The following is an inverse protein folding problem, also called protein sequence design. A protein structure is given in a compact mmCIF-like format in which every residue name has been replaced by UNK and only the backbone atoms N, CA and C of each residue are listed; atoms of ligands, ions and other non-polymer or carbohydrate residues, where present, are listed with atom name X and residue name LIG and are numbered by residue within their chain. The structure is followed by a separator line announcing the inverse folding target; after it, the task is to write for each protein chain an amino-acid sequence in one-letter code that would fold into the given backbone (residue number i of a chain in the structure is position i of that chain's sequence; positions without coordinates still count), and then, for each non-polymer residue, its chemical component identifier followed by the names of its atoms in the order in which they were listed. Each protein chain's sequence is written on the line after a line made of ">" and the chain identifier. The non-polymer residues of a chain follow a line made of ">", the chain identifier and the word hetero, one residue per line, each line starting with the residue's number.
data_IF_246191731663
#
_entry.id   IF_246191731663
#
_cell.length_a   1.000
_cell.length_b   1.000
_cell.length_c   1.000
_cell.angle_alpha   90.00
_cell.angle_beta   90.00
_cell.angle_gamma   90.00
#
_symmetry.space_group_name_H-M   'P 1'
#
loop_
_entity.id
_entity.type
_entity.pdbx_description
1 polymer ?
#
# COMPACT_ATOMS: atom_id res chain seq x y z
N UNK A 1 14.37 1.00 10.95
CA UNK A 1 13.51 2.57 11.31
C UNK A 1 13.56 3.36 9.91
N UNK A 2 12.16 3.75 9.74
CA UNK A 2 12.03 4.46 8.95
C UNK A 2 12.29 5.64 8.92
N UNK A 3 12.74 6.02 7.49
CA UNK A 3 13.34 7.34 7.42
C UNK A 3 12.43 8.27 6.54
N UNK A 4 11.96 7.73 5.26
CA UNK A 4 10.90 8.81 4.17
C UNK A 4 9.65 7.93 3.94
N UNK A 5 9.10 8.38 4.18
CA UNK A 5 7.76 7.82 3.79
C UNK A 5 7.11 8.55 2.39
N UNK A 6 6.33 7.79 1.76
CA UNK A 6 6.15 8.19 0.21
C UNK A 6 4.59 7.82 0.29
N UNK A 7 3.56 8.93 0.34
CA UNK A 7 2.19 9.31 0.04
C UNK A 7 1.66 9.81 -0.68
N UNK A 8 1.07 9.12 -2.21
CA UNK A 8 0.56 9.61 -3.17
C UNK A 8 -0.94 9.99 -2.72
N UNK A 9 -1.08 10.93 -3.25
CA UNK A 9 -2.61 12.02 -2.73
C UNK A 9 -3.29 11.70 -3.98
N UNK A 10 -4.78 11.26 -3.52
CA UNK A 10 -6.02 11.44 -4.43
C UNK A 10 -6.95 11.84 -3.69
N UNK A 11 -8.22 12.71 -3.96
CA UNK A 11 -9.56 12.80 -3.71
C UNK A 11 -10.07 11.96 -2.99
N UNK A 12 -9.89 10.50 -2.99
CA UNK A 12 -10.25 9.37 -2.33
C UNK A 12 -10.25 9.86 -0.68
N UNK A 13 -11.36 8.67 0.21
CA UNK A 13 -11.18 8.97 1.55
C UNK A 13 -10.33 7.86 1.94
N UNK A 14 -10.05 6.97 0.76
CA UNK A 14 -8.74 6.50 0.89
C UNK A 14 -7.26 6.88 1.26
N UNK A 15 -7.14 8.04 0.72
CA UNK A 15 -6.03 8.90 0.53
C UNK A 15 -5.53 9.60 2.02
N UNK A 16 -6.84 9.69 2.70
CA UNK A 16 -6.77 10.59 3.57
C UNK A 16 -6.50 10.09 5.25
N UNK A 17 -6.75 8.56 4.58
CA UNK A 17 -6.81 7.61 5.71
C UNK A 17 -5.03 6.73 5.85
N UNK A 18 -4.64 6.59 4.43
CA UNK A 18 -2.86 6.48 4.18
C UNK A 18 -2.31 7.86 4.76
N UNK A 19 -2.74 9.31 4.82
CA UNK A 19 -1.81 10.17 5.27
C UNK A 19 -1.92 10.32 6.83
N UNK A 20 -2.62 9.64 7.51
CA UNK A 20 -3.37 9.62 9.01
C UNK A 20 -2.28 8.88 9.36
N UNK A 21 -2.25 7.13 8.67
CA UNK A 21 -1.45 6.17 9.05
C UNK A 21 -0.15 6.21 8.77
N UNK A 22 0.31 7.25 7.95
CA UNK A 22 1.69 7.30 7.57
C UNK A 22 2.02 8.57 8.60
N UNK A 23 1.46 9.58 8.68
CA UNK A 23 2.17 10.76 10.07
C UNK A 23 2.18 9.89 11.21
N UNK A 24 1.49 8.58 11.22
CA UNK A 24 1.49 8.06 12.95
C UNK A 24 2.70 7.46 12.91
N UNK A 25 2.98 6.24 11.97
CA UNK A 25 4.17 5.86 11.35
C UNK A 25 5.60 7.09 11.80
N UNK A 26 5.72 8.19 10.54
CA UNK A 26 6.37 9.37 10.96
C UNK A 26 6.89 9.76 12.14
N UNK A 27 5.64 9.97 13.28
CA UNK A 27 5.95 10.30 14.66
C UNK A 27 6.53 9.04 15.46
N UNK A 28 6.06 7.97 15.27
CA UNK A 28 6.82 6.80 15.71
C UNK A 28 8.53 6.55 15.42
N UNK A 29 8.99 7.19 14.65
CA UNK A 29 9.99 6.71 13.93
C UNK A 29 11.10 8.09 13.55
N UNK A 30 10.17 8.94 14.22
CA UNK A 30 10.98 10.62 13.88
C UNK A 30 11.16 10.31 12.06
N UNK A 31 10.25 10.05 11.38
CA UNK A 31 10.42 10.42 10.09
C UNK A 31 10.04 11.03 9.58
N UNK A 32 10.25 11.08 7.61
CA UNK A 32 9.84 12.47 6.80
C UNK A 32 8.43 11.74 6.32
N UNK A 33 7.59 12.83 5.89
CA UNK A 33 6.34 12.10 5.40
C UNK A 33 6.47 12.93 3.88
N UNK A 34 6.23 12.66 2.71
CA UNK A 34 6.55 13.14 1.43
C UNK A 34 4.63 12.81 0.95
N UNK A 35 3.92 13.87 0.75
CA UNK A 35 2.94 13.83 -0.13
C UNK A 35 3.27 14.11 -1.51
N UNK A 36 3.05 12.74 -2.49
CA UNK A 36 2.39 13.13 -4.33
C UNK A 36 1.97 13.47 -4.86
N UNK A 37 1.56 14.36 -5.63
CA UNK A 37 0.76 15.00 -5.65
C UNK A 37 0.81 14.71 -7.49
N UNK A 38 0.41 14.43 -8.39
CA UNK A 38 -0.22 13.90 -9.79
C UNK A 38 -1.15 14.51 -10.18
N UNK A 39 -0.56 14.65 -11.59
CA UNK A 39 -1.30 15.18 -12.61
C UNK A 39 -1.56 14.65 -13.74
N UNK A 40 -2.43 13.65 -14.13
CA UNK A 40 -2.95 12.57 -15.52
C UNK A 40 -2.73 13.43 -16.64
N UNK A 41 -2.12 13.82 -16.66
CA UNK A 41 -1.78 14.38 -18.38
C UNK A 41 -1.98 12.96 -19.44
N UNK A 42 -1.68 12.28 -19.59
CA UNK A 42 -2.37 11.08 -20.65
C UNK A 42 -3.52 10.71 -20.72
N UNK A 43 -4.10 10.99 -19.40
CA UNK A 43 -5.64 10.53 -18.92
C UNK A 43 -6.46 11.87 -19.64
N UNK A 44 -6.06 13.01 -19.50
CA UNK A 44 -6.64 14.07 -20.05
C UNK A 44 -6.64 13.87 -21.03
N UNK A 45 -5.38 14.26 -22.16
CA UNK A 45 -5.18 13.92 -23.18
C UNK A 45 -6.34 12.94 -24.07
N UNK A 46 -5.91 11.54 -23.89
CA UNK A 46 -6.70 10.86 -23.87
C UNK A 46 -8.07 11.22 -23.77
N UNK A 47 -9.18 11.48 -23.23
CA UNK A 47 -10.33 11.94 -23.11
C UNK A 47 -10.53 13.01 -24.05
N UNK A 48 -10.10 14.27 -23.69
CA UNK A 48 -10.14 14.65 -24.83
C UNK A 48 -9.84 15.00 -26.78
N UNK A 49 -9.27 13.62 -27.22
CA UNK A 49 -8.92 13.74 -28.28
C UNK A 49 -9.87 13.56 -29.46
N UNK A 50 -9.46 14.73 -29.98
CA UNK A 50 -10.19 15.04 -31.54
C UNK A 50 -11.09 14.17 -32.39
N UNK A 51 -12.43 13.43 -32.57
CA UNK A 51 -12.59 12.42 -33.34
C UNK A 51 -12.72 13.29 -34.34
N UNK A 52 -12.57 14.45 -35.17
CA UNK A 52 -12.72 15.02 -35.94
C UNK A 52 -12.04 16.16 -36.38
N UNK A 53 -11.30 16.61 -37.61
CA UNK A 53 -10.33 17.23 -38.09
C UNK A 53 -11.13 18.96 -37.75
N UNK A 54 -12.31 18.91 -37.25
CA UNK A 54 -12.49 20.83 -36.93
C UNK A 54 -12.56 20.85 -36.13
N UNK A 55 -12.47 19.58 -34.56
CA UNK A 55 -12.58 19.62 -33.52
C UNK A 55 -11.30 20.13 -32.47
N UNK A 56 -10.02 20.00 -33.54
CA UNK A 56 -8.90 20.24 -32.56
C UNK A 56 -8.60 21.82 -31.80
N UNK A 57 -9.88 22.73 -32.24
CA UNK A 57 -9.59 24.41 -30.93
C UNK A 57 -10.15 23.82 -29.28
N UNK A 58 -11.16 23.08 -29.16
CA UNK A 58 -11.88 22.54 -28.93
C UNK A 58 -11.68 21.27 -27.72
N UNK A 59 -10.74 20.23 -28.13
CA UNK A 59 -10.02 19.54 -27.92
C UNK A 59 -9.04 20.32 -26.59
N UNK A 60 -8.14 21.37 -27.85
CA UNK A 60 -7.40 22.07 -26.61
C UNK A 60 -7.81 22.79 -25.59
N UNK A 61 -9.09 23.47 -25.39
CA UNK A 61 -9.68 24.24 -24.70
C UNK A 61 -10.07 23.42 -23.39
N UNK A 62 -10.84 22.13 -23.67
CA UNK A 62 -11.07 21.64 -22.81
C UNK A 62 -9.93 20.50 -22.20
N UNK A 63 -8.38 20.27 -22.56
CA UNK A 63 -7.50 19.93 -21.60
C UNK A 63 -7.12 21.10 -21.09
N UNK A 64 -6.91 22.25 -21.82
CA UNK A 64 -6.47 23.67 -20.39
C UNK A 64 -7.10 23.56 -19.30
N UNK A 65 -8.37 23.97 -19.43
CA UNK A 65 -9.52 23.54 -18.37
C UNK A 65 -9.46 22.43 -17.37
N UNK A 66 -9.49 21.22 -17.92
CA UNK A 66 -9.43 20.34 -16.45
C UNK A 66 -7.95 20.24 -16.50
N UNK A 67 -6.74 20.44 -16.89
CA UNK A 67 -5.68 20.23 -16.13
C UNK A 67 -5.68 22.15 -15.32
N UNK A 68 -6.02 23.29 -15.12
CA UNK A 68 -6.59 24.38 -14.59
C UNK A 68 -7.48 23.78 -13.56
N UNK A 69 -8.58 23.05 -13.30
CA UNK A 69 -9.15 21.73 -12.56
C UNK A 69 -8.51 20.93 -11.61
N UNK A 70 -7.45 19.97 -12.47
CA UNK A 70 -7.05 18.98 -11.93
C UNK A 70 -5.79 20.25 -10.88
N UNK A 71 -5.21 21.30 -11.26
CA UNK A 71 -4.41 22.04 -10.45
C UNK A 71 -5.19 22.37 -9.06
N UNK A 72 -6.53 22.97 -9.10
CA UNK A 72 -6.84 23.61 -8.04
C UNK A 72 -7.52 22.49 -7.27
N UNK A 73 -7.98 21.14 -7.59
CA UNK A 73 -8.29 20.33 -6.84
C UNK A 73 -7.33 19.57 -5.87
N UNK A 74 -5.54 19.40 -6.57
CA UNK A 74 -4.09 19.43 -5.98
C UNK A 74 -3.93 19.84 -4.98
N UNK A 75 -4.36 21.50 -5.25
CA UNK A 75 -4.23 22.41 -4.13
C UNK A 75 -4.62 22.37 -2.71
N UNK A 76 -6.32 21.64 -2.85
CA UNK A 76 -7.06 21.24 -1.61
C UNK A 76 -6.66 20.01 -1.30
N UNK A 77 -6.41 18.80 -1.81
CA UNK A 77 -5.60 17.97 -0.87
C UNK A 77 -4.22 17.96 -0.61
N UNK A 78 -3.16 19.01 -1.10
CA UNK A 78 -2.28 19.38 -0.79
C UNK A 78 -2.29 20.17 1.00
N UNK A 79 -3.07 21.12 0.73
CA UNK A 79 -3.19 21.59 1.93
C UNK A 79 -4.27 21.07 3.20
N UNK A 80 -5.19 19.94 2.73
CA UNK A 80 -5.01 19.12 3.55
C UNK A 80 -4.20 17.99 4.04
N UNK A 81 -2.89 17.24 3.61
CA UNK A 81 -1.94 16.90 3.70
C UNK A 81 -1.61 17.70 4.66
N UNK A 82 -0.71 18.64 4.30
CA UNK A 82 -0.03 19.88 4.69
C UNK A 82 -0.69 19.68 6.45
N UNK A 83 -1.91 19.88 6.64
CA UNK A 83 -2.70 20.39 7.58
C UNK A 83 -2.80 19.09 8.89
N UNK A 84 -2.84 17.99 8.24
CA UNK A 84 -2.23 16.56 8.69
C UNK A 84 -1.37 16.41 9.58
N UNK A 85 -0.23 16.78 8.60
CA UNK A 85 1.08 16.51 9.21
C UNK A 85 1.13 17.67 10.24
N UNK A 86 0.75 18.90 9.93
CA UNK A 86 1.35 19.90 11.43
C UNK A 86 0.58 19.49 12.66
N UNK A 87 -0.68 19.33 12.77
CA UNK A 87 -1.66 18.58 13.76
C UNK A 87 -0.61 17.40 14.56
N UNK A 88 0.13 16.36 13.85
CA UNK A 88 0.93 15.35 13.90
C UNK A 88 1.92 15.97 14.65
N UNK A 89 2.78 17.07 14.25
CA UNK A 89 4.47 17.33 14.17
C UNK A 89 5.16 16.81 13.42
N UNK A 90 4.62 15.98 12.43
CA UNK A 90 5.76 15.09 11.67
C UNK A 90 6.09 16.37 10.68
N UNK A 91 7.58 16.19 10.42
CA UNK A 91 8.43 16.74 9.33
C UNK A 91 7.56 16.34 8.28
N UNK A 92 7.23 17.18 6.76
CA UNK A 92 6.67 16.80 5.50
C UNK A 92 7.12 17.87 4.96
N UNK A 93 6.62 17.03 3.11
CA UNK A 93 7.21 18.03 2.09
C UNK A 93 6.07 17.37 1.01
N UNK A 94 5.69 18.60 0.32
CA UNK A 94 4.93 17.97 -0.87
C UNK A 94 5.74 18.13 -2.42
N UNK A 95 5.41 16.93 -3.33
CA UNK A 95 5.86 17.28 -4.48
C UNK A 95 4.94 17.14 -5.69
N UNK A 96 4.87 17.35 -6.61
CA UNK A 96 3.79 17.63 -7.46
C UNK A 96 4.88 17.04 -8.99
N UNK A 97 4.10 15.90 -9.84
CA UNK A 97 4.35 15.92 -11.29
C UNK A 97 3.36 15.33 -11.85
N UNK A 98 3.64 15.04 -13.18
CA UNK A 98 3.03 15.04 -14.43
C UNK A 98 3.04 14.06 -15.60
N UNK A 99 2.18 13.21 -15.61
CA UNK A 99 2.37 12.01 -16.44
C UNK A 99 1.53 10.61 -15.75
N UNK A 100 1.38 9.54 -16.40
CA UNK A 100 0.97 8.17 -15.81
C UNK A 100 1.51 8.27 -14.26
N UNK A 101 0.25 7.92 -13.32
CA UNK A 101 0.73 7.64 -12.55
C UNK A 101 1.14 6.63 -11.58
N UNK A 102 1.17 5.41 -12.48
CA UNK A 102 1.81 4.42 -11.97
C UNK A 102 2.94 4.66 -12.09
N UNK A 103 3.32 5.09 -13.23
CA UNK A 103 4.92 5.37 -13.82
C UNK A 103 5.83 6.10 -12.58
N UNK A 104 4.82 7.16 -12.44
CA UNK A 104 5.38 8.41 -11.60
C UNK A 104 5.86 7.50 -9.88
N UNK A 105 4.92 6.95 -9.39
CA UNK A 105 4.59 6.45 -8.16
C UNK A 105 5.91 5.75 -7.96
N UNK A 106 5.87 4.55 -9.12
CA UNK A 106 7.13 3.29 -9.21
C UNK A 106 8.94 4.47 -9.28
N UNK A 107 8.40 5.44 -10.13
CA UNK A 107 9.80 5.87 -10.41
C UNK A 107 10.16 6.57 -8.77
N UNK A 108 9.01 7.43 -8.44
CA UNK A 108 9.59 8.30 -6.64
C UNK A 108 10.13 7.32 -5.55
N UNK A 109 8.74 6.29 -5.87
CA UNK A 109 9.26 5.23 -4.52
C UNK A 109 10.24 5.19 -4.08
N UNK A 110 11.13 4.57 -5.20
CA UNK A 110 12.76 3.61 -5.09
C UNK A 110 13.02 4.61 -4.31
N UNK A 111 13.51 5.48 -3.52
CA UNK A 111 13.58 6.73 -3.23
C UNK A 111 13.53 6.47 -1.43
N UNK A 112 12.18 5.97 -1.27
CA UNK A 112 11.27 5.91 0.18
C UNK A 112 11.23 4.56 0.89
N UNK A 113 11.72 4.25 1.95
CA UNK A 113 11.39 2.99 2.97
C UNK A 113 10.01 2.37 2.83
N UNK A 114 9.26 3.05 2.63
CA UNK A 114 7.84 3.05 2.42
C UNK A 114 6.60 3.65 1.80
N UNK A 115 6.40 3.08 0.97
CA UNK A 115 4.79 3.16 0.01
C UNK A 115 3.62 3.36 1.42
N UNK A 116 3.11 4.33 1.30
CA UNK A 116 1.61 3.94 2.11
C UNK A 116 0.44 5.02 1.06
N UNK A 117 -0.20 3.88 0.95
CA UNK A 117 -1.52 4.15 -0.17
C UNK A 117 -2.39 3.38 0.14
N UNK A 118 -3.95 4.03 -0.27
CA UNK A 118 -5.29 3.34 -0.12
C UNK A 118 -5.13 2.04 -1.25
N UNK A 119 -6.25 0.90 -0.69
CA UNK A 119 -6.66 0.16 -1.18
C UNK A 119 -7.60 0.35 -2.56
N UNK A 120 -7.95 1.17 -2.31
CA UNK A 120 -8.30 1.36 -3.76
C UNK A 120 -7.91 3.20 -4.22
N UNK A 121 -7.85 3.74 -5.04
CA UNK A 121 -7.16 5.08 -5.54
C UNK A 121 -8.08 5.55 -6.66
N UNK A 122 -7.61 7.26 -6.63
CA UNK A 122 -9.14 7.81 -7.67
C UNK A 122 -7.86 8.29 -7.97
N UNK A 123 -6.66 8.41 -9.11
CA UNK A 123 -5.45 9.18 -9.46
C UNK A 123 -5.90 9.23 -10.80
N UNK A 124 -7.08 9.24 -11.43
CA UNK A 124 -7.66 9.51 -12.74
C UNK A 124 -8.69 10.57 -12.93
N UNK A 125 -8.92 10.86 -11.18
CA UNK A 125 -10.36 11.79 -10.71
C UNK A 125 -10.78 12.66 -11.87
N UNK A 126 -10.02 13.40 -13.10
CA UNK A 126 -10.11 14.26 -13.83
C UNK A 126 -10.84 13.47 -14.74
N UNK A 127 -11.17 12.42 -15.47
CA UNK A 127 -11.33 11.39 -16.48
C UNK A 127 -12.60 10.26 -16.36
N UNK A 128 -11.91 9.89 -15.16
CA UNK A 128 -13.35 8.69 -14.52
C UNK A 128 -13.82 9.13 -13.40
N UNK A 129 -15.03 8.45 -12.95
CA UNK A 129 -15.52 8.54 -11.64
C UNK A 129 -15.12 7.26 -10.90
N UNK A 130 -14.23 6.31 -11.82
CA UNK A 130 -14.53 5.01 -11.12
C UNK A 130 -13.34 4.89 -10.60
N UNK A 131 -12.92 3.92 -9.35
CA UNK A 131 -11.84 3.91 -8.54
C UNK A 131 -10.55 3.16 -9.71
N UNK A 132 -9.53 3.63 -9.45
CA UNK A 132 -8.29 3.43 -10.53
C UNK A 132 -7.90 1.74 -10.11
N UNK A 133 -6.50 1.32 -10.63
CA UNK A 133 -6.44 0.26 -11.06
C UNK A 133 -4.60 0.34 -10.57
N UNK A 134 -4.50 1.14 -10.09
CA UNK A 134 -3.07 2.26 -9.62
C UNK A 134 -2.41 1.25 -8.88
N UNK A 135 -3.16 0.88 -7.81
CA UNK A 135 -2.26 -0.23 -6.74
C UNK A 135 -2.23 -1.40 -7.73
N UNK A 136 -2.96 -2.37 -7.89
CA UNK A 136 -2.42 -3.21 -8.91
C UNK A 136 -1.78 -3.33 -9.89
N UNK A 137 -1.53 -2.53 -10.48
CA UNK A 137 -0.39 -2.09 -11.34
C UNK A 137 0.98 -1.85 -11.02
N UNK A 138 0.95 -1.37 -9.78
CA UNK A 138 2.05 -0.89 -8.80
C UNK A 138 2.80 -2.25 -8.38
N UNK A 139 2.26 -3.18 -8.12
CA UNK A 139 2.23 -4.24 -7.27
C UNK A 139 3.07 -5.06 -8.26
N UNK A 140 3.96 -5.96 -8.03
CA UNK A 140 5.46 -6.29 -8.92
C UNK A 140 6.26 -5.71 -9.64
N UNK A 141 6.24 -3.78 -9.50
CA UNK A 141 6.98 -2.84 -10.09
C UNK A 141 8.13 -2.31 -9.31
N UNK A 142 7.89 -2.55 -8.04
CA UNK A 142 8.44 -1.96 -7.05
C UNK A 142 9.51 -2.09 -6.36
N UNK A 143 10.44 -1.59 -5.65
CA UNK A 143 11.31 -2.18 -4.54
C UNK A 143 10.90 -1.89 -3.31
N UNK A 144 10.13 -0.88 -3.12
CA UNK A 144 9.71 -0.32 -1.81
C UNK A 144 8.50 -1.18 -1.55
N UNK A 145 8.61 -1.47 -0.40
CA UNK A 145 7.46 -2.14 0.68
C UNK A 145 6.25 -1.41 0.61
N UNK A 146 4.93 -1.74 0.39
CA UNK A 146 3.71 -0.92 0.12
C UNK A 146 2.72 -1.22 1.64
N UNK A 147 2.39 -0.30 1.97
CA UNK A 147 1.54 -0.31 2.97
C UNK A 147 0.30 0.08 2.31
N UNK A 148 -0.62 -0.34 2.31
CA UNK A 148 -2.09 -0.34 1.14
C UNK A 148 -3.46 -0.40 2.73
N UNK A 149 -4.23 0.66 2.75
CA UNK A 149 -5.21 0.99 3.56
C UNK A 149 -6.63 1.06 3.13
N UNK A 150 -7.06 0.76 3.85
CA UNK A 150 -8.65 0.87 4.04
C UNK A 150 -9.34 2.02 4.34
N UNK A 151 -10.26 2.48 3.63
CA UNK A 151 -10.70 3.65 3.52
C UNK A 151 -11.32 4.70 4.96
N UNK A 152 -11.76 2.91 6.01
CA UNK A 152 -11.72 3.36 7.73
C UNK A 152 -10.71 2.54 8.27
N UNK A 153 -10.11 3.29 8.69
CA UNK A 153 -8.92 2.55 9.47
C UNK A 153 -9.13 3.01 11.23
N UNK A 154 -9.39 2.68 12.12
CA UNK A 154 -9.05 2.67 13.42
C UNK A 154 -7.82 3.07 13.81
N UNK A 155 -6.66 3.80 14.03
CA UNK A 155 -5.04 4.01 14.74
C UNK A 155 -4.88 3.36 15.63
N UNK A 156 -3.67 2.39 15.59
CA UNK A 156 -3.09 1.48 16.48
C UNK A 156 -3.81 1.49 18.03
N UNK A 157 -4.64 0.69 18.39
CA UNK A 157 -5.40 0.36 19.72
C UNK A 157 -3.63 0.06 20.25
N UNK A 158 -3.99 0.14 22.36
CA UNK A 158 -2.86 -0.24 22.78
C UNK A 158 -2.20 -1.81 22.51
N UNK A 159 -2.98 -2.58 21.78
CA UNK A 159 -1.93 -3.66 21.05
C UNK A 159 -2.49 -4.04 18.84
N UNK A 160 -1.23 -4.42 18.08
CA UNK A 160 -1.04 -3.97 16.84
C UNK A 160 -1.31 -5.78 16.67
N UNK A 161 -2.47 -6.65 16.39
CA UNK A 161 -2.17 -7.74 15.90
C UNK A 161 -2.21 -7.96 14.23
N UNK A 162 -0.64 -8.10 14.12
CA UNK A 162 0.15 -8.67 13.18
C UNK A 162 -0.25 -9.92 12.47
N UNK A 163 -0.75 -10.22 11.42
CA UNK A 163 -1.08 -11.44 10.98
C UNK A 163 -0.15 -12.10 9.60
N UNK A 164 1.18 -12.69 9.73
CA UNK A 164 2.30 -12.90 8.61
C UNK A 164 1.54 -14.29 7.89
N UNK A 165 0.91 -13.81 6.78
CA UNK A 165 0.89 -15.34 5.61
C UNK A 165 2.27 -15.82 4.92
N UNK A 166 2.85 -16.94 5.34
CA UNK A 166 3.93 -17.60 5.18
C UNK A 166 3.93 -18.62 4.70
N UNK A 167 4.81 -19.02 3.82
CA UNK A 167 4.84 -20.27 3.04
C UNK A 167 6.19 -20.74 3.02
N UNK A 168 7.19 -19.79 3.51
CA UNK A 168 8.68 -19.76 3.08
C UNK A 168 9.30 -19.43 2.13
N UNK A 169 8.11 -19.32 0.79
CA UNK A 169 8.96 -18.89 -0.15
C UNK A 169 9.56 -17.33 -0.30
N UNK A 170 10.73 -17.16 -1.21
CA UNK A 170 10.91 -15.81 -1.37
C UNK A 170 10.01 -14.56 -1.08
N UNK A 171 9.29 -14.78 -1.37
CA UNK A 171 8.73 -13.66 -1.54
C UNK A 171 7.65 -13.27 0.25
N UNK A 172 7.23 -14.49 0.96
CA UNK A 172 6.58 -14.48 1.75
C UNK A 172 7.59 -14.28 3.09
N UNK A 173 9.39 -14.73 2.76
CA UNK A 173 10.21 -14.23 3.69
C UNK A 173 10.69 -12.59 3.49
N UNK A 174 10.78 -12.39 2.32
CA UNK A 174 11.29 -10.83 2.23
C UNK A 174 10.00 -9.93 2.65
N UNK A 175 8.76 -10.32 2.81
CA UNK A 175 7.80 -9.26 3.19
C UNK A 175 7.78 -9.29 4.52
N UNK A 176 8.49 -10.35 5.12
CA UNK A 176 8.22 -10.76 6.89
C UNK A 176 9.44 -9.61 6.80
N UNK A 177 10.44 -9.82 6.45
CA UNK A 177 12.01 -9.40 6.72
C UNK A 177 11.58 -7.77 6.59
N UNK A 178 11.13 -7.40 5.60
CA UNK A 178 10.81 -5.62 5.18
C UNK A 178 9.91 -5.19 6.75
N UNK A 179 8.92 -5.88 6.58
CA UNK A 179 7.77 -5.93 8.05
C UNK A 179 8.83 -5.72 8.99
N UNK A 180 9.32 -6.97 9.60
CA UNK A 180 10.37 -6.19 11.10
C UNK A 180 11.08 -5.46 10.97
N UNK A 181 11.97 -4.81 10.09
CA UNK A 181 12.53 -3.93 9.84
C UNK A 181 12.33 -2.73 10.14
N UNK A 182 10.80 -2.31 8.95
CA UNK A 182 10.05 -1.07 9.22
C UNK A 182 8.87 -1.20 10.90
N UNK A 183 9.11 -2.05 11.73
CA UNK A 183 7.80 -2.16 12.84
C UNK A 183 8.52 -2.53 13.75
N UNK A 184 10.01 -2.57 14.20
CA UNK A 184 10.80 -2.71 15.44
C UNK A 184 10.60 -2.43 16.13
N UNK A 185 10.09 -1.20 16.39
CA UNK A 185 9.68 -0.17 17.60
C UNK A 185 8.51 -0.36 18.14
N UNK A 186 7.11 -1.37 17.31
CA UNK A 186 6.14 -1.49 17.91
C UNK A 186 5.80 -2.94 18.92
N UNK A 187 5.51 -2.55 19.70
CA UNK A 187 4.53 -3.56 20.49
C UNK A 187 3.43 -4.49 20.21
N UNK A 188 3.88 -5.15 19.37
CA UNK A 188 2.94 -6.22 18.20
C UNK A 188 2.62 -7.42 18.98
N UNK A 189 1.63 -7.80 18.58
CA UNK A 189 1.34 -9.51 18.81
C UNK A 189 1.08 -10.00 17.23
N UNK A 190 2.27 -11.05 17.12
CA UNK A 190 2.34 -11.53 15.86
C UNK A 190 1.87 -12.94 15.63
N UNK A 191 0.85 -13.18 14.70
CA UNK A 191 0.90 -14.34 14.46
C UNK A 191 1.49 -14.72 13.11
N UNK A 192 2.19 -15.94 12.94
CA UNK A 192 2.71 -16.16 11.53
C UNK A 192 1.69 -17.38 10.47
N UNK A 193 0.83 -17.35 10.53
CA UNK A 193 0.10 -18.04 9.46
C UNK A 193 0.27 -19.02 8.61
N UNK A 194 0.82 -20.56 8.75
CA UNK A 194 1.13 -21.24 7.60
C UNK A 194 0.39 -22.18 7.15
N UNK A 195 -0.37 -22.04 5.61
CA UNK A 195 -1.64 -22.96 5.03
C UNK A 195 -0.94 -24.42 4.39
N UNK A 196 -1.03 -25.43 4.75
CA UNK A 196 -0.40 -26.24 3.72
C UNK A 196 -1.07 -27.93 4.41
N UNK A 197 -0.62 -29.06 3.58
CA UNK A 197 -1.34 -30.27 3.98
C UNK A 197 -0.72 -30.97 4.88
N UNK A 198 0.69 -30.41 5.00
CA UNK A 198 1.39 -30.87 5.98
C UNK A 198 1.72 -30.28 7.49
N UNK A 199 1.25 -30.47 8.64
CA UNK A 199 1.90 -29.73 9.63
C UNK A 199 3.41 -29.59 9.92
N UNK A 200 3.92 -30.95 9.84
CA UNK A 200 5.28 -31.27 10.26
C UNK A 200 6.16 -30.10 9.62
N UNK A 201 6.16 -29.99 7.84
CA UNK A 201 6.26 -28.72 6.94
C UNK A 201 6.12 -27.21 7.60
N UNK A 202 5.02 -27.37 7.73
CA UNK A 202 4.86 -25.91 8.25
C UNK A 202 5.19 -25.45 9.39
N UNK A 203 5.49 -26.30 10.52
CA UNK A 203 6.00 -26.10 11.66
C UNK A 203 7.17 -25.65 11.13
N UNK A 204 8.19 -26.75 10.61
CA UNK A 204 9.69 -26.52 10.36
C UNK A 204 10.32 -24.76 9.78
N UNK A 205 9.12 -24.51 8.72
CA UNK A 205 9.46 -23.18 8.25
C UNK A 205 9.23 -22.18 9.25
N UNK A 206 7.92 -22.20 9.76
CA UNK A 206 7.22 -21.28 10.56
C UNK A 206 8.08 -21.21 12.16
N UNK A 207 9.58 -22.09 12.84
CA UNK A 207 10.19 -21.86 13.65
C UNK A 207 11.41 -20.82 13.02
N UNK A 208 11.82 -21.25 11.60
CA UNK A 208 12.66 -20.09 11.87
C UNK A 208 12.50 -18.72 11.26
N UNK A 209 11.17 -19.09 11.18
CA UNK A 209 10.38 -17.37 10.98
C UNK A 209 9.80 -16.47 12.23
N UNK A 210 9.97 -16.99 12.84
CA UNK A 210 9.76 -16.99 14.57
C UNK A 210 11.22 -16.62 14.82
N UNK A 211 12.27 -17.62 14.84
CA UNK A 211 13.70 -16.97 15.23
C UNK A 211 13.68 -15.69 14.38
N UNK A 212 13.99 -15.71 13.60
CA UNK A 212 14.12 -14.15 12.40
C UNK A 212 13.39 -12.92 13.46
N UNK A 213 12.32 -13.39 13.40
CA UNK A 213 11.28 -11.97 13.66
C UNK A 213 11.60 -11.69 15.73
N UNK A 214 12.41 -12.73 16.47
CA UNK A 214 13.09 -12.13 17.70
C UNK A 214 14.04 -11.88 17.80
N UNK A 215 15.35 -12.00 16.52
CA UNK A 215 16.26 -11.55 16.49
C UNK A 215 16.05 -9.50 16.35
N UNK A 216 15.18 -9.55 15.47
CA UNK A 216 14.26 -8.26 15.42
C UNK A 216 13.57 -7.64 16.73
N UNK A 217 13.49 -8.49 17.88
CA UNK A 217 12.50 -8.12 19.20
C UNK A 217 11.64 -8.33 19.48
N UNK A 218 10.92 -8.93 18.20
CA UNK A 218 9.62 -8.96 17.96
C UNK A 218 9.47 -10.38 19.64
N UNK A 219 8.79 -10.27 20.73
CA UNK A 219 8.53 -11.17 21.69
C UNK A 219 7.65 -11.56 21.86
N UNK A 220 6.43 -11.28 20.98
CA UNK A 220 5.04 -11.86 21.23
C UNK A 220 4.69 -12.55 19.67
N UNK A 221 5.35 -13.52 19.87
CA UNK A 221 5.26 -14.27 18.31
C UNK A 221 4.24 -16.20 18.98
N UNK A 222 3.43 -15.65 17.52
CA UNK A 222 2.42 -17.40 17.66
C UNK A 222 2.55 -17.60 16.28
N UNK A 223 2.94 -19.35 16.19
CA UNK A 223 3.35 -19.69 14.96
C UNK A 223 1.61 -20.45 14.65
N UNK A 224 0.75 -20.24 14.25
CA UNK A 224 -0.39 -21.38 13.38
C UNK A 224 -0.43 -21.91 12.12
N UNK A 225 -1.11 -23.15 12.04
CA UNK A 225 -0.98 -24.02 11.06
C UNK A 225 -2.64 -24.03 10.57
N UNK A 226 -2.96 -24.42 9.17
CA UNK A 226 -4.41 -24.64 8.84
C UNK A 226 -4.16 -25.27 7.53
N UNK A 227 -5.04 -26.24 7.47
CA UNK A 227 -5.33 -27.26 5.96
C UNK A 227 -6.03 -26.34 5.20
N UNK A 228 -6.44 -24.89 5.77
CA UNK A 228 -7.05 -24.36 4.45
C UNK A 228 -6.78 -23.63 3.43
N UNK A 229 -7.10 -23.16 2.75
CA UNK A 229 -6.57 -21.90 1.73
C UNK A 229 -5.94 -21.13 2.87
N UNK A 230 -4.96 -20.30 2.70
CA UNK A 230 -4.83 -19.48 3.25
C UNK A 230 -5.87 -18.10 3.19
N UNK A 231 -6.37 -17.67 2.39
CA UNK A 231 -7.39 -16.58 2.41
C UNK A 231 -8.42 -17.10 2.66
N UNK A 232 -8.88 -18.52 3.23
CA UNK A 232 -9.90 -18.44 3.75
C UNK A 232 -10.11 -18.75 4.80
N UNK A 233 -8.50 -19.03 5.53
CA UNK A 233 -8.22 -18.87 6.83
C UNK A 233 -8.00 -17.68 7.99
N UNK A 234 -7.54 -16.31 6.65
CA UNK A 234 -7.76 -15.36 7.19
C UNK A 234 -9.08 -14.39 6.88
N UNK A 235 -9.91 -14.91 6.17
CA UNK A 235 -11.11 -14.61 6.04
C UNK A 235 -11.95 -14.89 7.64
N UNK A 236 -12.36 -16.38 7.49
CA UNK A 236 -12.66 -16.93 9.00
C UNK A 236 -11.86 -16.15 10.25
N UNK A 237 -11.02 -16.13 10.35
CA UNK A 237 -10.31 -16.09 11.51
C UNK A 237 -9.64 -14.33 12.20
N UNK A 238 -9.08 -13.71 10.90
CA UNK A 238 -8.22 -12.69 11.10
C UNK A 238 -8.98 -11.70 10.66
N UNK A 239 -9.67 -11.15 9.41
CA UNK A 239 -10.10 -9.95 8.78
C UNK A 239 -10.72 -9.24 9.85
N UNK A 240 -11.48 -9.39 10.88
CA UNK A 240 -11.91 -8.69 11.52
C UNK A 240 -11.37 -8.13 12.89
N UNK A 241 -10.12 -9.14 13.07
CA UNK A 241 -9.43 -8.96 14.52
C UNK A 241 -7.96 -8.68 14.79
N UNK A 242 -7.71 -9.02 13.14
CA UNK A 242 -5.96 -8.37 12.82
C UNK A 242 -6.12 -6.53 12.57
N UNK A 243 -4.74 -6.05 13.00
CA UNK A 243 -4.96 -4.25 12.42
C UNK A 243 -3.86 -4.38 11.24
N UNK A 244 -3.53 -5.95 10.63
CA UNK A 244 -2.09 -5.51 9.80
C UNK A 244 -2.17 -7.12 8.96
N UNK A 245 -2.79 -7.66 7.86
CA UNK A 245 -2.27 -8.72 6.99
C UNK A 245 -0.77 -7.91 6.47
N UNK A 246 0.35 -8.84 6.91
CA UNK A 246 1.68 -9.45 5.85
C UNK A 246 1.99 -10.10 4.69
N UNK A 247 1.89 -9.94 3.58
CA UNK A 247 1.50 -10.66 2.50
C UNK A 247 2.49 -10.46 1.18
N UNK A 248 3.04 -11.71 0.73
CA UNK A 248 4.17 -11.84 -0.29
C UNK A 248 3.41 -11.97 -1.43
N UNK A 249 4.07 -10.86 -2.08
CA UNK A 249 3.91 -10.51 -3.74
C UNK A 249 3.62 -11.94 -5.02
N UNK A 250 4.22 -13.04 -4.46
CA UNK A 250 4.09 -14.41 -5.51
C UNK A 250 4.50 -14.98 -4.42
N UNK A 251 2.94 -15.83 -4.56
CA UNK A 251 3.13 -17.60 -4.46
C UNK A 251 3.06 -18.26 -5.08
N UNK A 252 3.88 -19.28 -5.84
CA UNK A 252 3.33 -20.23 -6.84
C UNK A 252 3.97 -20.00 -7.59
N UNK A 253 4.84 -21.32 -7.92
CA UNK A 253 5.68 -21.67 -9.31
C UNK A 253 5.36 -21.59 -10.85
N UNK A 254 4.81 -20.59 -11.68
CA UNK A 254 4.58 -21.09 -12.91
C UNK A 254 5.47 -20.13 -14.30
N UNK A 255 6.12 -21.04 -14.89
CA UNK A 255 6.94 -19.99 -16.18
C UNK A 255 6.42 -19.07 -16.95
N UNK A 256 5.34 -18.55 -16.72
CA UNK A 256 5.11 -17.54 -17.95
C UNK A 256 3.84 -16.80 -17.11
N UNK A 257 3.71 -16.14 -16.15
CA UNK A 257 3.12 -14.63 -16.02
C UNK A 257 2.91 -14.17 -14.36
N UNK A 258 3.18 -12.62 -14.77
CA UNK A 258 3.39 -12.08 -13.24
C UNK A 258 2.09 -12.13 -12.87
N UNK A 259 1.58 -12.79 -11.99
CA UNK A 259 0.50 -12.29 -11.20
C UNK A 259 0.68 -12.20 -9.51
N UNK A 260 -0.14 -11.57 -9.76
CA UNK A 260 0.56 -10.91 -8.10
C UNK A 260 -0.90 -12.50 -7.34
N UNK A 261 -0.16 -12.33 -5.98
CA UNK A 261 -0.60 -13.60 -5.47
C UNK A 261 -1.85 -13.50 -4.92
N UNK A 262 -2.70 -14.69 -5.06
CA UNK A 262 -4.31 -14.29 -4.92
C UNK A 262 -4.75 -14.06 -3.61
N UNK A 263 -3.94 -14.23 -2.45
CA UNK A 263 -3.60 -13.61 -0.90
C UNK A 263 -3.83 -12.20 -1.20
N UNK A 264 -3.48 -11.71 -1.87
CA UNK A 264 -2.58 -10.26 -2.16
C UNK A 264 -4.04 -9.49 -3.24
N UNK A 265 -4.15 -10.16 -4.00
CA UNK A 265 -4.86 -9.67 -4.74
C UNK A 265 -6.79 -9.84 -3.82
N UNK A 266 -6.76 -10.76 -3.88
CA UNK A 266 -8.65 -11.46 -2.77
C UNK A 266 -8.09 -9.85 -1.23
N UNK A 267 -7.39 -9.77 -0.86
CA UNK A 267 -7.21 -8.39 0.29
C UNK A 267 -7.28 -7.56 -0.42
N UNK A 268 -6.61 -6.61 -1.53
CA UNK A 268 -6.65 -5.49 -2.06
C UNK A 268 -7.96 -5.44 -2.70
N UNK A 269 -8.70 -6.62 -2.62
CA UNK A 269 -10.15 -6.22 -3.59
C UNK A 269 -11.18 -6.21 -2.23
N UNK A 270 -10.79 -6.80 -1.34
CA UNK A 270 -12.04 -6.86 -0.42
C UNK A 270 -11.47 -5.05 0.35
N UNK A 271 -10.60 -5.00 -0.05
CA UNK A 271 -10.62 -3.20 1.29
C UNK A 271 -10.41 -3.16 2.06
N UNK A 272 -10.88 -3.65 3.09
CA UNK A 272 -10.92 -4.36 4.92
C UNK A 272 -9.97 -4.03 5.95
N UNK A 273 -8.89 -4.44 5.44
CA UNK A 273 -7.81 -4.26 6.63
C UNK A 273 -6.71 -3.96 5.80
N UNK A 274 -5.62 -3.09 6.12
CA UNK A 274 -4.53 -2.75 6.21
C UNK A 274 -3.67 -3.79 5.73
N UNK A 275 -3.19 -3.71 4.26
CA UNK A 275 -2.09 -5.13 3.74
C UNK A 275 -0.74 -4.38 3.65
N UNK A 276 0.33 -5.00 4.13
CA UNK A 276 1.69 -4.90 4.47
C UNK A 276 2.07 -5.72 3.04
N UNK A 277 2.73 -5.56 2.00
CA UNK A 277 2.75 -6.07 0.69
C UNK A 277 4.63 -5.86 0.69
N UNK A 278 5.67 -6.78 0.62
CA UNK A 278 7.08 -7.30 0.68
C UNK A 278 7.35 -6.97 -1.01
N UNK A 279 8.31 -5.87 -1.34
CA UNK A 279 8.74 -6.16 -2.86
C UNK A 279 9.58 -7.10 -2.71
#
# INVERSE_FOLDING_TARGET
>A
MLKRLLVPLDPSPFSKTAVSYACELAADHGAEVTGLLIIDLPGIHDSVSPFSPGSARNAERAEVRMEAEAHAALGVIQSSFESACKVVGVAYRSIERQGDPAEIIAHESAYYDLLVIGLQTHFHFQTSSAPGKTLSELMGKLATPILAVPEVYSPFGSKLDAVIAFDGSPASVRSMRQFAQNFVSKDLDVVILTAGDRMDEAHDISVLAEEYLRAYGFDRIRTEWTPQEIKDAIDDRYIDKAEIIVAGMHSKKGLFSFHVGSLTDHLVSEAKIPVYIGQ
#
